data_IF_690008170421
#
_entry.id   IF_690008170421
#
_cell.length_a   1.000
_cell.length_b   1.000
_cell.length_c   1.000
_cell.angle_alpha   90.00
_cell.angle_beta   90.00
_cell.angle_gamma   90.00
#
_symmetry.space_group_name_H-M   'P 1'
#
loop_
_entity.id
_entity.type
_entity.pdbx_description
1 polymer ?
#
# COMPACT_ATOMS: atom_id res chain seq x y z
N UNK A 1 -7.17 22.18 8.60
CA UNK A 1 -5.93 21.48 7.79
C UNK A 1 -6.41 19.89 7.31
N UNK A 2 -6.50 19.81 6.06
CA UNK A 2 -6.56 18.89 5.15
C UNK A 2 -5.80 18.07 5.93
N UNK A 3 -5.89 16.49 5.89
CA UNK A 3 -4.63 15.57 6.14
C UNK A 3 -5.19 13.83 5.18
N UNK A 4 -6.14 13.66 5.50
CA UNK A 4 -6.69 11.87 5.34
C UNK A 4 -7.75 12.55 4.36
N UNK A 5 -7.42 11.09 2.96
CA UNK A 5 -8.67 11.27 1.66
C UNK A 5 -8.74 9.46 0.86
N UNK A 6 -9.98 9.00 1.11
CA UNK A 6 -10.33 8.15 0.82
C UNK A 6 -11.46 8.74 0.16
N UNK A 7 -12.16 6.90 -0.93
CA UNK A 7 -13.10 7.61 -1.71
C UNK A 7 -13.67 6.32 -1.76
N UNK A 8 -14.53 6.12 -1.68
CA UNK A 8 -15.39 5.10 -1.66
C UNK A 8 -16.40 4.25 -3.11
N UNK A 9 -16.89 3.41 -3.27
CA UNK A 9 -17.35 3.12 -4.49
C UNK A 9 -18.66 3.38 -4.99
N UNK A 10 -19.35 4.47 -4.23
CA UNK A 10 -20.38 5.31 -4.80
C UNK A 10 -19.58 6.67 -5.30
N UNK A 11 -18.13 7.02 -5.22
CA UNK A 11 -17.29 8.16 -5.52
C UNK A 11 -17.68 9.25 -4.60
N UNK A 12 -17.83 8.60 -3.58
CA UNK A 12 -18.12 9.67 -2.47
C UNK A 12 -16.90 10.15 -1.95
N UNK A 13 -16.22 11.42 -1.53
CA UNK A 13 -15.11 11.20 -1.15
C UNK A 13 -15.13 11.21 1.07
N UNK A 14 -13.99 10.82 1.57
CA UNK A 14 -13.69 11.19 2.93
C UNK A 14 -12.52 11.94 3.10
N UNK A 15 -12.94 12.84 3.88
CA UNK A 15 -11.40 13.77 4.23
C UNK A 15 -11.48 13.54 5.98
N UNK A 16 -10.08 13.30 6.51
CA UNK A 16 -10.07 13.91 7.52
C UNK A 16 -9.32 15.65 7.57
N UNK A 17 -9.82 16.38 8.67
CA UNK A 17 -8.73 17.61 9.09
C UNK A 17 -8.41 17.95 10.23
N UNK A 18 -7.38 17.51 10.45
CA UNK A 18 -6.62 17.67 11.58
C UNK A 18 -6.84 19.46 12.58
N UNK A 19 -7.53 20.20 11.78
CA UNK A 19 -7.43 21.17 12.53
C UNK A 19 -8.36 21.68 12.94
N UNK A 20 -9.96 20.90 12.16
CA UNK A 20 -11.14 20.75 12.94
C UNK A 20 -11.83 19.72 13.62
N UNK A 21 -10.57 18.27 13.79
CA UNK A 21 -10.84 17.56 14.57
C UNK A 21 -12.15 16.79 14.33
N UNK A 22 -12.30 16.65 12.75
CA UNK A 22 -13.76 16.05 12.20
C UNK A 22 -12.77 15.35 10.53
N UNK A 23 -13.86 13.96 10.48
CA UNK A 23 -13.88 13.13 9.05
C UNK A 23 -15.18 13.49 8.59
N UNK A 24 -14.92 13.98 7.31
CA UNK A 24 -15.81 14.52 6.40
C UNK A 24 -16.48 13.77 5.31
N UNK A 25 -17.65 13.29 5.32
CA UNK A 25 -17.96 12.43 4.22
C UNK A 25 -19.11 13.88 2.28
N UNK A 26 -18.73 13.84 1.69
CA UNK A 26 -18.65 14.59 0.51
C UNK A 26 -18.81 13.88 -0.17
N UNK A 27 -20.00 14.57 -1.28
CA UNK A 27 -20.69 13.66 -2.23
C UNK A 27 -20.29 14.92 -3.95
N UNK A 28 -19.82 14.31 -4.29
CA UNK A 28 -19.19 15.03 -5.80
C UNK A 28 -20.29 14.83 -6.99
N UNK A 29 -21.17 16.24 -7.31
CA UNK A 29 -22.39 16.06 -8.24
C UNK A 29 -21.58 17.07 -9.63
N UNK A 30 -21.70 16.54 -10.82
CA UNK A 30 -21.42 17.00 -11.78
C UNK A 30 -22.63 17.65 -12.69
N UNK A 31 -22.62 18.51 -13.00
CA UNK A 31 -23.24 19.93 -13.85
C UNK A 31 -22.83 20.05 -15.18
N UNK A 32 -23.09 20.02 -16.07
CA UNK A 32 -22.91 20.93 -17.72
C UNK A 32 -22.88 22.63 -17.14
N UNK A 33 -22.59 23.28 -17.32
CA UNK A 33 -23.05 24.58 -17.89
C UNK A 33 -21.84 25.16 -19.00
N UNK A 34 -22.57 25.42 -20.19
CA UNK A 34 -22.01 26.02 -20.58
C UNK A 34 -20.23 25.52 -21.39
N UNK A 35 -20.58 23.92 -21.83
CA UNK A 35 -19.50 23.01 -22.36
C UNK A 35 -18.44 22.60 -21.15
N UNK A 36 -18.06 23.53 -20.24
CA UNK A 36 -17.34 22.94 -18.69
C UNK A 36 -18.10 22.57 -17.89
N UNK A 37 -17.48 20.94 -17.33
CA UNK A 37 -17.91 20.35 -16.40
C UNK A 37 -18.24 21.35 -15.14
N UNK A 38 -18.67 21.55 -14.05
CA UNK A 38 -18.70 22.22 -13.21
C UNK A 38 -18.71 20.86 -11.76
N UNK A 39 -17.68 20.69 -11.38
CA UNK A 39 -17.66 19.77 -10.17
C UNK A 39 -18.29 20.30 -8.51
N UNK A 40 -19.51 20.12 -8.28
CA UNK A 40 -19.77 20.71 -6.82
C UNK A 40 -19.52 19.59 -6.02
N UNK A 41 -19.07 20.18 -4.76
CA UNK A 41 -18.90 19.00 -3.53
C UNK A 41 -19.71 19.41 -2.44
N UNK A 42 -20.55 18.78 -1.70
CA UNK A 42 -21.09 18.96 -1.01
C UNK A 42 -21.62 17.96 -0.05
N UNK A 43 -21.51 18.76 1.69
CA UNK A 43 -21.11 18.05 2.28
C UNK A 43 -22.27 17.23 2.85
N UNK A 44 -22.45 15.72 3.07
CA UNK A 44 -22.85 14.97 3.48
C UNK A 44 -23.40 14.89 5.01
N UNK A 45 -22.16 14.51 5.67
CA UNK A 45 -22.37 14.41 6.91
C UNK A 45 -21.03 14.61 7.58
N UNK A 46 -20.57 14.89 8.71
CA UNK A 46 -19.00 15.00 9.37
C UNK A 46 -19.17 13.74 10.68
N UNK A 47 -18.07 13.82 10.70
CA UNK A 47 -17.98 12.51 12.19
C UNK A 47 -16.98 13.85 13.18
N UNK A 48 -17.60 13.66 14.39
CA UNK A 48 -16.62 14.48 15.44
C UNK A 48 -17.04 15.92 15.61
N UNK A 49 -16.81 16.72 16.36
CA UNK A 49 -17.65 17.65 16.85
C UNK A 49 -16.38 18.69 16.59
N UNK A 50 -16.94 20.17 15.56
CA UNK A 50 -15.83 20.65 15.20
C UNK A 50 -14.97 21.89 16.04
N UNK A 51 -14.04 21.55 15.74
CA UNK A 51 -12.62 22.08 16.87
C UNK A 51 -13.04 22.07 18.54
N UNK A 52 -13.47 20.33 18.17
CA UNK A 52 -13.73 20.14 19.58
C UNK A 52 -13.08 19.20 19.81
N UNK A 53 -11.41 18.84 20.19
CA UNK A 53 -10.89 17.61 20.55
C UNK A 53 -11.02 16.82 21.47
N UNK A 54 -11.01 15.16 21.54
CA UNK A 54 -11.04 14.14 22.58
C UNK A 54 -11.03 13.15 22.62
N UNK A 55 -11.65 12.25 23.19
CA UNK A 55 -10.93 10.81 23.16
C UNK A 55 -11.98 9.98 23.69
N UNK A 56 -13.27 10.22 23.57
CA UNK A 56 -14.75 9.79 23.41
C UNK A 56 -15.02 9.48 22.27
N UNK A 57 -16.11 8.50 21.99
CA UNK A 57 -17.01 8.13 20.96
C UNK A 57 -17.19 8.66 20.17
N UNK A 58 -17.09 10.63 20.65
CA UNK A 58 -18.13 11.12 19.77
C UNK A 58 -16.96 11.90 19.30
N UNK A 59 -15.54 12.38 19.58
CA UNK A 59 -14.74 13.26 19.36
C UNK A 59 -13.51 12.69 19.36
N UNK A 60 -12.61 13.66 17.93
CA UNK A 60 -11.38 12.87 17.11
C UNK A 60 -10.62 13.37 17.97
N UNK A 61 -8.86 13.46 17.84
CA UNK A 61 -8.05 14.35 18.71
C UNK A 61 -6.85 14.24 17.46
N UNK A 62 -7.33 14.64 16.07
CA UNK A 62 -6.67 15.58 15.02
C UNK A 62 -6.56 13.96 14.38
N UNK A 63 -7.47 13.65 13.62
CA UNK A 63 -7.50 12.52 13.11
C UNK A 63 -6.43 12.46 11.61
N UNK A 64 -6.01 11.25 11.32
CA UNK A 64 -4.98 11.37 10.70
C UNK A 64 -5.30 10.61 8.88
N UNK A 65 -5.90 9.30 9.29
CA UNK A 65 -6.05 8.42 8.17
C UNK A 65 -8.08 8.01 8.18
N UNK A 66 -8.76 8.20 7.10
CA UNK A 66 -9.68 7.09 6.65
C UNK A 66 -10.07 6.25 5.69
N UNK A 67 -10.45 5.02 5.70
CA UNK A 67 -10.75 4.09 5.01
C UNK A 67 -12.45 3.93 4.94
N UNK A 68 -12.85 3.35 3.55
CA UNK A 68 -13.99 3.27 3.55
C UNK A 68 -14.29 1.70 3.05
N UNK A 69 -14.48 0.70 3.62
CA UNK A 69 -14.82 -0.71 3.09
C UNK A 69 -15.89 -0.63 2.27
N UNK A 70 -16.46 -1.82 1.42
CA UNK A 70 -17.19 -2.40 0.20
C UNK A 70 -18.59 -1.53 0.72
N UNK A 71 -18.78 -2.21 2.07
CA UNK A 71 -20.19 -2.60 2.77
C UNK A 71 -20.59 -0.88 3.42
N UNK A 72 -19.47 -0.40 3.00
CA UNK A 72 -19.56 0.95 3.65
C UNK A 72 -19.20 2.04 5.08
N UNK A 73 -18.86 0.56 5.92
CA UNK A 73 -17.87 0.49 7.12
C UNK A 73 -16.98 1.70 6.90
N UNK A 74 -17.03 2.39 8.14
CA UNK A 74 -15.68 3.62 8.20
C UNK A 74 -14.68 3.54 9.32
N UNK A 75 -13.40 3.76 8.66
CA UNK A 75 -12.28 3.47 10.07
C UNK A 75 -11.82 4.41 9.97
N UNK A 76 -11.44 5.24 10.89
CA UNK A 76 -10.77 6.41 11.09
C UNK A 76 -9.16 5.57 12.24
N UNK A 77 -8.41 6.31 11.58
CA UNK A 77 -7.45 6.67 12.29
C UNK A 77 -7.34 7.59 13.24
N UNK A 78 -6.69 7.93 14.46
CA UNK A 78 -7.14 9.11 15.33
C UNK A 78 -5.87 8.86 16.09
N UNK A 79 -4.88 9.25 15.40
CA UNK A 79 -3.79 9.04 15.68
C UNK A 79 -3.17 10.66 16.37
N UNK A 80 -3.14 11.82 15.86
CA UNK A 80 -2.27 13.06 16.80
C UNK A 80 -2.01 12.65 17.55
N UNK A 81 -3.04 12.99 18.43
CA UNK A 81 -3.36 12.49 19.95
C UNK A 81 -3.88 11.98 21.12
N UNK A 82 -4.37 11.01 19.65
CA UNK A 82 -5.30 9.68 20.26
C UNK A 82 -3.88 8.43 19.63
N UNK A 83 -3.80 7.23 19.82
CA UNK A 83 -3.80 6.25 19.88
C UNK A 83 -4.55 4.73 19.24
N UNK A 84 -5.63 5.09 18.67
CA UNK A 84 -6.94 4.51 18.57
C UNK A 84 -7.27 4.55 16.75
N UNK A 85 -8.04 3.39 16.54
CA UNK A 85 -8.90 3.10 14.98
C UNK A 85 -10.20 3.37 15.56
N UNK A 86 -11.16 4.26 14.96
CA UNK A 86 -12.11 3.97 15.51
C UNK A 86 -13.20 3.35 14.17
N UNK A 87 -14.41 2.48 14.13
CA UNK A 87 -15.23 1.72 13.08
C UNK A 87 -16.46 2.58 13.41
N UNK A 88 -17.16 3.04 12.14
CA UNK A 88 -18.19 3.77 12.21
C UNK A 88 -19.05 2.80 11.13
N UNK A 89 -20.80 2.66 11.06
CA UNK A 89 -21.26 2.54 10.03
C UNK A 89 -21.31 3.25 8.64
N UNK A 90 -21.92 2.99 8.41
CA UNK A 90 -22.34 3.84 6.54
C UNK A 90 -23.25 5.01 7.09
N UNK A 91 -23.95 5.33 8.09
CA UNK A 91 -24.32 6.47 8.34
C UNK A 91 -23.81 7.10 9.09
N UNK A 92 -22.70 6.80 9.97
CA UNK A 92 -21.89 7.32 10.68
C UNK A 92 -21.81 7.50 11.47
N UNK A 93 -22.61 6.37 12.30
CA UNK A 93 -23.29 5.61 13.79
C UNK A 93 -21.64 5.05 14.65
N UNK A 94 -20.94 5.02 15.86
CA UNK A 94 -20.28 4.35 16.05
C UNK A 94 -20.25 3.15 16.51
N UNK A 95 -19.69 2.29 15.91
CA UNK A 95 -19.82 0.71 16.47
C UNK A 95 -18.35 0.27 17.77
N UNK A 96 -17.14 0.41 17.23
CA UNK A 96 -16.54 -0.24 17.93
C UNK A 96 -15.20 0.99 17.87
N UNK A 97 -13.66 0.44 18.92
CA UNK A 97 -12.87 1.30 18.54
C UNK A 97 -11.65 0.63 19.02
N UNK A 98 -10.77 0.50 18.91
CA UNK A 98 -9.39 -0.32 19.32
C UNK A 98 -8.16 0.27 19.25
N UNK A 99 -6.97 -0.20 19.50
CA UNK A 99 -5.91 0.70 20.06
C UNK A 99 -5.54 0.94 21.74
N UNK A 100 -3.92 0.89 21.92
CA UNK A 100 -3.97 1.85 22.88
C UNK A 100 -2.20 2.57 22.78
N UNK A 101 -2.09 3.55 23.72
CA UNK A 101 -0.62 3.94 23.49
C UNK A 101 0.62 3.13 23.67
N UNK A 102 1.42 3.14 22.45
CA UNK A 102 2.62 2.11 22.65
C UNK A 102 3.65 2.69 24.11
N UNK A 103 3.56 3.67 24.69
CA UNK A 103 4.17 4.52 25.69
C UNK A 103 3.08 4.25 26.70
N UNK A 104 4.25 4.09 28.08
CA UNK A 104 3.23 4.22 29.29
C UNK A 104 3.13 5.40 29.74
N UNK A 105 2.63 4.95 31.00
CA UNK A 105 2.01 5.95 31.56
C UNK A 105 3.55 7.43 31.88
N UNK A 106 4.34 6.50 31.65
CA UNK A 106 5.76 7.13 32.22
C UNK A 106 6.67 8.10 30.53
N UNK A 107 5.78 7.67 29.67
CA UNK A 107 6.58 7.88 28.39
C UNK A 107 7.40 7.48 28.20
N UNK A 108 7.55 5.94 28.28
CA UNK A 108 8.27 4.69 27.84
C UNK A 108 7.65 3.94 27.21
N UNK A 109 8.91 3.36 26.16
CA UNK A 109 7.96 2.36 25.20
C UNK A 109 7.52 1.39 26.00
N UNK A 110 6.92 0.66 26.02
CA UNK A 110 5.91 -0.08 26.80
C UNK A 110 6.76 -2.10 25.79
N UNK A 111 6.32 -1.74 24.61
CA UNK A 111 6.61 -2.98 24.09
C UNK A 111 6.31 -2.81 22.45
N UNK A 112 7.46 -2.37 21.78
CA UNK A 112 7.22 -2.13 20.35
C UNK A 112 6.63 -3.29 19.40
N UNK A 113 6.71 -4.53 19.93
CA UNK A 113 5.83 -5.82 18.54
C UNK A 113 4.69 -5.82 19.32
N UNK A 114 4.05 -5.53 20.35
CA UNK A 114 3.06 -5.98 20.90
C UNK A 114 2.22 -5.29 19.59
N UNK A 115 0.77 -5.94 19.49
CA UNK A 115 -0.40 -5.87 18.41
C UNK A 115 -1.26 -5.32 18.90
N UNK A 116 -1.98 -3.85 18.30
CA UNK A 116 -2.99 -3.31 18.54
C UNK A 116 -2.65 -1.83 20.17
N UNK A 117 -1.26 -2.04 19.91
CA UNK A 117 -0.44 -0.60 20.50
C UNK A 117 0.27 0.56 19.00
N UNK A 118 -0.52 1.59 19.19
CA UNK A 118 0.06 2.24 18.41
C UNK A 118 0.70 3.48 18.90
N UNK A 119 1.77 4.69 18.27
CA UNK A 119 2.51 5.62 18.18
C UNK A 119 2.04 6.44 17.04
N UNK A 120 1.55 6.84 17.04
CA UNK A 120 0.70 8.17 16.31
C UNK A 120 -0.06 7.22 14.45
N UNK A 121 -1.43 6.37 14.51
CA UNK A 121 -1.58 5.64 13.98
C UNK A 121 -2.19 6.75 12.90
N UNK A 122 -1.54 6.89 11.46
CA UNK A 122 -1.32 7.71 10.49
C UNK A 122 -1.74 7.91 9.52
N UNK A 123 -2.40 6.80 8.30
CA UNK A 123 -2.83 6.45 7.24
C UNK A 123 -3.69 4.55 7.66
N UNK A 124 -4.71 4.60 7.22
CA UNK A 124 -5.51 3.22 6.68
C UNK A 124 -5.79 2.95 5.69
N UNK A 125 -6.17 1.89 5.33
CA UNK A 125 -6.37 1.40 3.60
C UNK A 125 -7.38 -0.17 4.33
N UNK A 126 -8.28 -0.64 3.90
CA UNK A 126 -8.44 -1.74 3.54
C UNK A 126 -7.70 -2.84 2.17
N UNK A 127 -8.11 -3.90 2.23
CA UNK A 127 -8.17 -4.12 1.16
C UNK A 127 -9.83 -4.47 0.28
N UNK A 128 -9.27 -5.22 -0.82
CA UNK A 128 -10.67 -5.27 -1.53
C UNK A 128 -11.91 -5.41 -1.03
N UNK A 129 -12.08 -6.40 -0.55
CA UNK A 129 -13.31 -7.01 -0.11
C UNK A 129 -13.38 -6.42 1.51
N UNK A 130 -12.70 -5.77 2.06
CA UNK A 130 -12.52 -4.87 3.24
C UNK A 130 -12.47 -6.25 4.16
N UNK A 131 -12.75 -6.96 4.16
CA UNK A 131 -11.78 -7.90 5.22
C UNK A 131 -10.53 -8.04 6.31
N UNK A 132 -10.17 -7.27 5.71
CA UNK A 132 -8.08 -6.87 6.21
C UNK A 132 -8.28 -5.43 6.23
N UNK A 133 -7.59 -4.36 6.99
CA UNK A 133 -7.13 -3.52 7.31
C UNK A 133 -5.46 -3.07 7.40
N UNK A 134 -5.30 -2.33 7.00
CA UNK A 134 -3.60 -2.34 7.51
C UNK A 134 -3.34 -0.57 7.69
N UNK A 135 -3.23 -0.50 9.19
CA UNK A 135 -2.62 0.76 9.73
C UNK A 135 -1.26 1.12 9.95
N UNK A 136 -1.21 2.21 8.95
CA UNK A 136 0.35 2.72 9.30
C UNK A 136 0.70 3.77 10.85
N UNK A 137 1.54 2.52 11.82
CA UNK A 137 1.54 3.17 12.85
C UNK A 137 3.27 3.69 12.63
N UNK A 138 2.85 4.84 12.80
CA UNK A 138 4.01 5.56 11.91
C UNK A 138 5.25 5.79 12.87
N UNK A 139 5.38 6.24 13.61
CA UNK A 139 6.54 6.33 14.77
C UNK A 139 6.86 4.84 15.27
N UNK A 140 6.40 4.05 15.00
CA UNK A 140 6.57 2.54 15.42
C UNK A 140 7.11 1.70 14.32
N UNK A 141 7.20 2.70 12.65
CA UNK A 141 8.15 2.33 11.80
C UNK A 141 7.16 0.91 11.35
N UNK A 142 6.26 0.68 11.19
CA UNK A 142 5.41 -0.57 11.05
C UNK A 142 4.09 0.09 10.45
N UNK A 143 3.57 -1.24 9.99
CA UNK A 143 2.20 -1.34 9.51
C UNK A 143 1.75 -2.49 10.14
N UNK A 144 0.23 -2.07 11.24
CA UNK A 144 -0.38 -3.18 11.59
C UNK A 144 -1.59 -3.72 10.83
N UNK A 145 -1.41 -5.04 10.80
CA UNK A 145 -2.84 -5.93 9.89
C UNK A 145 -3.89 -5.88 11.05
N UNK A 146 -5.14 -5.65 10.59
CA UNK A 146 -6.40 -5.79 11.53
C UNK A 146 -7.19 -6.70 10.94
N UNK A 147 -7.97 -7.70 11.09
CA UNK A 147 -9.89 -7.32 10.76
C UNK A 147 -10.14 -6.51 10.68
N UNK A 148 -11.63 -6.30 10.12
CA UNK A 148 -12.58 -5.24 10.13
C UNK A 148 -13.75 -5.34 11.68
N UNK A 149 -13.31 -6.25 12.36
CA UNK A 149 -13.92 -6.63 13.93
C UNK A 149 -12.87 -5.85 14.66
N UNK A 150 -11.69 -5.70 14.49
CA UNK A 150 -10.72 -4.65 14.88
C UNK A 150 -9.44 -6.06 15.63
N UNK A 151 -9.90 -7.42 15.36
CA UNK A 151 -9.13 -7.90 15.66
C UNK A 151 -7.63 -7.86 15.20
N UNK A 152 -6.27 -7.94 15.50
CA UNK A 152 -4.59 -7.91 15.74
C UNK A 152 -5.10 -9.04 14.87
N UNK A 153 -3.94 -9.49 13.35
CA UNK A 153 -3.74 -10.82 12.47
C UNK A 153 -2.06 -10.39 12.74
N UNK A 154 -1.28 -9.79 12.11
CA UNK A 154 0.37 -9.59 11.82
C UNK A 154 0.84 -7.84 11.91
N UNK A 155 2.02 -7.93 11.34
CA UNK A 155 2.38 -6.55 11.14
C UNK A 155 3.75 -6.75 10.13
N UNK A 156 3.92 -5.72 9.20
CA UNK A 156 5.11 -5.67 8.10
C UNK A 156 5.85 -4.61 9.26
N UNK A 157 7.31 -5.20 9.13
CA UNK A 157 8.28 -4.47 9.89
C UNK A 157 9.13 -4.41 8.81
N UNK A 158 10.53 -3.47 9.40
CA UNK A 158 11.85 -3.53 8.70
C UNK A 158 12.35 -5.45 8.49
N UNK A 159 12.93 -5.59 7.44
CA UNK A 159 13.63 -6.97 6.99
C UNK A 159 14.45 -7.18 8.29
N UNK A 160 14.30 -8.37 8.46
CA UNK A 160 15.58 -8.75 9.52
C UNK A 160 16.71 -8.25 9.38
N UNK A 161 17.29 -7.67 10.94
CA UNK A 161 18.51 -7.20 10.10
C UNK A 161 19.07 -5.63 9.36
N UNK A 162 17.82 -5.26 9.31
CA UNK A 162 17.88 -4.33 8.60
C UNK A 162 17.25 -2.88 9.46
N UNK A 163 17.52 -1.36 9.14
CA UNK A 163 16.77 -0.30 9.43
C UNK A 163 16.77 0.64 8.30
N UNK A 164 15.83 -0.18 7.36
CA UNK A 164 15.44 0.43 5.80
C UNK A 164 14.39 2.09 6.02
N UNK A 165 13.93 2.14 7.33
CA UNK A 165 13.08 2.98 7.17
C UNK A 165 12.75 2.90 8.83
N UNK A 166 12.70 4.39 9.33
CA UNK A 166 12.27 4.69 11.01
C UNK A 166 10.94 5.28 11.12
N UNK A 167 9.94 5.73 10.01
CA UNK A 167 8.70 5.74 10.05
C UNK A 167 7.65 5.01 8.88
N UNK A 168 6.99 5.58 8.75
CA UNK A 168 5.86 5.10 7.96
C UNK A 168 4.47 5.95 7.65
N UNK A 169 4.07 6.71 6.58
CA UNK A 169 3.40 7.87 6.96
C UNK A 169 2.24 7.51 6.16
N UNK A 170 2.41 6.60 5.00
CA UNK A 170 0.96 6.22 4.51
C UNK A 170 1.70 4.90 4.01
N UNK A 171 0.45 4.05 3.12
CA UNK A 171 0.10 2.89 2.16
C UNK A 171 -0.92 2.74 1.73
N UNK A 172 -0.33 2.05 0.44
CA UNK A 172 -1.89 1.86 -0.07
C UNK A 172 -2.10 -0.20 -0.58
N UNK A 173 -3.32 -0.61 -0.59
CA UNK A 173 -3.30 -1.63 -1.14
C UNK A 173 -3.36 -1.96 -2.58
N UNK A 174 -2.99 -2.52 -3.15
CA UNK A 174 -3.04 -3.74 -4.44
C UNK A 174 -3.27 -4.58 -4.20
N UNK A 175 -4.14 -5.74 -4.98
CA UNK A 175 -4.63 -6.68 -5.12
C UNK A 175 -5.97 -7.09 -6.57
N UNK A 176 -5.72 -8.42 -7.05
CA UNK A 176 -6.70 -8.48 -8.30
C UNK A 176 -7.82 -10.17 -8.26
N UNK A 177 -8.46 -10.07 -7.93
CA UNK A 177 -9.32 -11.10 -8.01
C UNK A 177 -9.44 -11.82 -9.06
N UNK A 178 -9.14 -13.11 -8.97
CA UNK A 178 -9.36 -14.17 -10.05
C UNK A 178 -10.08 -15.28 -9.11
N UNK A 179 -11.04 -15.62 -9.58
CA UNK A 179 -11.74 -16.50 -9.60
C UNK A 179 -11.95 -16.84 -7.60
N UNK A 180 -12.51 -15.68 -7.22
CA UNK A 180 -12.25 -15.48 -5.46
C UNK A 180 -11.31 -15.68 -4.50
N UNK A 181 -10.29 -15.67 -6.15
CA UNK A 181 -8.42 -15.81 -4.95
C UNK A 181 -7.97 -14.24 -5.60
N UNK A 182 -7.71 -13.89 -4.42
CA UNK A 182 -6.92 -12.62 -4.45
C UNK A 182 -5.20 -13.14 -4.82
N UNK A 183 -4.79 -12.88 -6.31
CA UNK A 183 -3.72 -12.83 -7.29
C UNK A 183 -2.83 -11.29 -6.94
N UNK A 184 -1.73 -11.21 -6.32
CA UNK A 184 -0.82 -10.26 -6.26
C UNK A 184 -1.07 -9.40 -5.09
N UNK A 185 -1.53 -9.48 -3.98
CA UNK A 185 -1.65 -9.35 -2.66
C UNK A 185 -0.19 -7.74 -2.36
N UNK A 186 -0.55 -6.82 -3.04
CA UNK A 186 0.54 -5.83 -2.68
C UNK A 186 0.25 -4.55 -1.86
N UNK A 187 0.96 -4.45 -1.15
CA UNK A 187 1.12 -3.27 -0.40
C UNK A 187 2.20 -2.44 -0.69
N UNK A 188 2.10 -0.96 -1.43
CA UNK A 188 2.54 0.04 -1.51
C UNK A 188 3.16 0.96 -0.18
N UNK A 189 4.07 1.70 0.17
CA UNK A 189 4.25 1.95 1.59
C UNK A 189 5.30 3.27 1.50
N UNK A 190 5.25 4.12 2.10
CA UNK A 190 6.42 5.15 1.97
C UNK A 190 6.80 6.22 3.61
N UNK A 191 8.10 5.73 3.72
CA UNK A 191 8.37 6.72 4.83
C UNK A 191 8.29 8.31 4.30
N UNK A 192 8.06 9.09 5.30
CA UNK A 192 7.80 10.68 5.18
C UNK A 192 9.35 11.16 5.72
N UNK A 193 10.30 10.82 6.37
CA UNK A 193 11.29 11.21 6.34
C UNK A 193 12.34 10.07 6.41
N UNK A 194 13.79 10.86 6.07
CA UNK A 194 14.81 9.73 5.94
C UNK A 194 15.74 9.05 7.14
N UNK A 195 16.04 8.20 7.25
CA UNK A 195 16.62 6.95 8.23
C UNK A 195 18.18 6.89 8.11
N UNK A 196 18.49 7.19 8.95
CA UNK A 196 20.34 6.37 8.83
C UNK A 196 21.22 6.74 7.46
N UNK A 197 20.64 8.56 6.82
CA UNK A 197 21.16 8.51 5.93
C UNK A 197 20.78 7.71 4.90
N UNK A 198 19.93 7.36 4.76
CA UNK A 198 19.46 6.11 3.37
C UNK A 198 18.62 7.33 2.28
N UNK A 199 18.39 7.74 1.17
CA UNK A 199 17.11 8.15 0.52
C UNK A 199 15.96 7.59 1.19
N UNK A 200 14.79 8.59 0.78
CA UNK A 200 13.60 7.80 1.19
C UNK A 200 13.07 6.76 -0.16
N UNK A 201 13.00 6.18 0.19
CA UNK A 201 12.24 4.96 -1.12
C UNK A 201 10.92 4.66 -0.94
N UNK A 202 9.97 4.31 -1.89
CA UNK A 202 9.01 3.53 -2.03
C UNK A 202 9.34 2.24 -1.35
N UNK A 203 8.33 1.81 -0.46
CA UNK A 203 8.53 0.22 -0.14
C UNK A 203 7.59 -0.48 -0.96
N UNK A 204 6.97 -1.94 -1.28
CA UNK A 204 6.84 -2.86 -1.67
C UNK A 204 6.40 -4.32 -0.80
N UNK A 205 5.67 -4.84 -0.12
CA UNK A 205 5.29 -5.49 0.62
C UNK A 205 4.42 -6.96 0.02
N UNK A 206 4.42 -8.20 0.20
CA UNK A 206 3.50 -8.72 0.45
C UNK A 206 2.52 -8.63 1.20
N UNK A 207 1.26 -8.40 1.05
CA UNK A 207 0.48 -7.81 1.93
C UNK A 207 0.09 -9.24 2.79
N UNK A 208 -0.27 -10.72 2.73
CA UNK A 208 -0.48 -11.37 3.23
C UNK A 208 0.28 -12.18 4.07
N UNK A 209 1.73 -12.64 3.52
CA UNK A 209 3.13 -12.86 3.86
C UNK A 209 3.05 -11.78 4.93
N UNK A 210 2.91 -10.86 5.27
CA UNK A 210 3.62 -9.32 5.85
C UNK A 210 4.99 -8.97 5.68
N UNK A 211 5.30 -9.45 4.62
CA UNK A 211 7.19 -9.36 4.44
C UNK A 211 7.41 -7.83 2.99
N UNK A 212 8.21 -7.22 3.68
CA UNK A 212 8.63 -6.49 2.47
C UNK A 212 9.51 -7.06 1.29
N UNK A 213 9.84 -6.52 0.08
CA UNK A 213 10.18 -7.41 -0.92
C UNK A 213 11.14 -6.65 -1.93
N UNK A 214 10.67 -5.15 -1.85
CA UNK A 214 11.57 -4.14 -2.67
C UNK A 214 11.55 -2.85 -2.65
N UNK A 215 11.96 -2.04 -2.83
CA UNK A 215 12.09 -0.85 -2.67
C UNK A 215 12.64 0.29 -4.13
N UNK A 216 11.94 1.31 -4.14
CA UNK A 216 12.33 1.97 -5.25
C UNK A 216 12.30 3.54 -5.26
N UNK A 217 12.44 4.72 -5.85
CA UNK A 217 12.70 5.90 -5.64
C UNK A 217 12.56 6.30 -7.41
N UNK A 218 12.32 7.63 -7.11
CA UNK A 218 12.52 8.74 -8.47
C UNK A 218 14.23 8.42 -8.90
N UNK A 219 14.72 8.59 -10.12
CA UNK A 219 16.01 8.77 -10.17
C UNK A 219 16.79 10.25 -10.54
N UNK A 220 15.41 10.94 -10.88
CA UNK A 220 15.85 12.25 -10.84
C UNK A 220 15.69 13.22 -9.92
N UNK A 221 14.88 13.13 -8.98
CA UNK A 221 14.10 13.86 -8.37
C UNK A 221 13.76 13.00 -6.99
N UNK A 222 14.83 13.11 -5.98
CA UNK A 222 14.38 12.49 -4.53
C UNK A 222 13.32 12.84 -3.94
N UNK A 223 13.32 12.21 -3.41
CA UNK A 223 11.93 12.42 -2.28
C UNK A 223 12.71 13.53 -1.21
N UNK A 224 11.89 14.00 -0.89
CA UNK A 224 11.78 15.22 0.29
C UNK A 224 10.83 15.21 1.28
N UNK A 225 9.63 15.49 1.16
CA UNK A 225 8.97 14.85 2.25
C UNK A 225 7.90 14.52 1.75
N UNK A 226 7.25 13.25 1.40
CA UNK A 226 6.62 12.35 0.91
C UNK A 226 5.48 12.11 2.01
N UNK A 227 4.07 11.96 1.61
CA UNK A 227 3.41 11.92 3.05
C UNK A 227 1.86 10.96 2.33
N UNK A 228 1.52 11.21 1.60
CA UNK A 228 0.73 10.17 0.97
C UNK A 228 1.36 9.08 -0.22
N UNK A 229 0.89 8.06 -0.72
CA UNK A 229 0.59 6.88 -1.33
C UNK A 229 -0.85 6.32 -2.11
N UNK A 230 -1.02 6.18 -3.43
CA UNK A 230 -2.07 5.90 -3.98
C UNK A 230 -1.67 5.10 -4.57
N UNK A 231 -2.61 3.83 -5.20
CA UNK A 231 -2.20 2.92 -6.47
C UNK A 231 -3.28 3.49 -7.05
N UNK A 232 -3.55 2.69 -8.18
CA UNK A 232 -4.43 3.09 -9.27
C UNK A 232 -5.53 1.60 -9.20
N UNK A 233 -7.15 1.61 -9.74
CA UNK A 233 -7.54 0.36 -8.89
C UNK A 233 -6.78 -0.68 -10.55
N UNK A 234 -6.52 -0.21 -11.51
CA UNK A 234 -5.41 -1.25 -12.32
C UNK A 234 -4.57 -1.64 -12.11
N UNK A 235 -3.67 -1.38 -11.21
CA UNK A 235 -2.20 -1.21 -10.53
C UNK A 235 -1.92 -0.92 -11.81
N UNK A 236 -1.32 0.52 -12.48
CA UNK A 236 -0.76 0.40 -13.60
C UNK A 236 -0.04 1.81 -12.51
N UNK A 237 -0.27 2.73 -11.98
CA UNK A 237 0.12 4.11 -11.81
C UNK A 237 0.14 3.43 -10.33
N UNK A 238 1.10 4.62 -9.42
CA UNK A 238 1.41 4.95 -8.19
C UNK A 238 1.29 6.43 -8.01
N UNK A 239 0.78 6.88 -7.41
CA UNK A 239 0.68 8.56 -6.70
C UNK A 239 1.81 8.45 -5.58
N UNK A 240 2.47 9.52 -5.60
CA UNK A 240 2.70 10.04 -4.05
C UNK A 240 2.66 11.37 -4.59
N UNK A 241 2.06 11.80 -3.12
CA UNK A 241 2.48 13.26 -2.77
C UNK A 241 2.94 13.15 -1.86
N UNK A 242 3.66 14.65 -2.17
CA UNK A 242 4.37 15.40 -1.45
C UNK A 242 4.76 16.52 -0.98
N UNK A 243 4.87 17.49 0.29
CA UNK A 243 4.33 18.64 1.09
C UNK A 243 5.73 19.37 0.33
N UNK A 244 5.14 20.48 -0.09
CA UNK A 244 6.12 21.93 0.01
C UNK A 244 5.90 22.98 0.26
N UNK A 245 6.93 23.91 0.46
CA UNK A 245 6.61 25.19 1.27
C UNK A 245 5.73 26.00 0.76
N UNK A 246 5.77 26.02 -0.82
CA UNK A 246 5.25 27.37 -1.49
C UNK A 246 4.07 26.24 -2.20
N UNK A 247 3.71 24.85 -2.08
CA UNK A 247 2.87 23.91 -2.75
C UNK A 247 3.36 22.76 -3.35
N UNK A 248 2.84 21.86 -2.05
CA UNK A 248 2.99 19.91 -2.73
C UNK A 248 3.14 19.73 -4.25
N UNK A 249 3.21 18.84 -4.84
CA UNK A 249 3.78 18.08 -6.05
C UNK A 249 3.18 16.17 -6.11
N UNK A 250 2.76 15.96 -6.65
CA UNK A 250 2.76 14.98 -7.38
C UNK A 250 3.16 14.03 -7.84
N UNK A 251 3.73 13.20 -7.95
CA UNK A 251 4.48 12.15 -8.61
C UNK A 251 4.02 11.18 -8.72
N UNK A 252 3.91 10.82 -10.34
CA UNK A 252 3.46 9.80 -10.65
C UNK A 252 4.04 8.01 -11.43
N UNK A 253 4.35 7.17 -11.28
CA UNK A 253 5.20 6.30 -11.43
C UNK A 253 4.17 5.41 -11.93
N UNK A 254 4.86 4.70 -13.28
CA UNK A 254 4.07 3.57 -14.36
C UNK A 254 4.63 2.37 -13.82
N UNK A 255 4.13 1.29 -13.78
CA UNK A 255 4.36 0.06 -13.29
C UNK A 255 4.26 -0.59 -14.63
N UNK A 256 5.09 -1.33 -15.31
CA UNK A 256 5.70 -1.66 -16.83
C UNK A 256 5.65 -3.24 -16.33
N UNK A 257 4.43 -4.39 -16.68
CA UNK A 257 4.91 -5.36 -17.04
C UNK A 257 5.15 -6.16 -17.92
N UNK A 258 5.72 -7.65 -17.81
CA UNK A 258 6.72 -8.09 -18.68
C UNK A 258 5.20 -8.24 -20.37
N UNK A 259 4.10 -8.50 -20.08
CA UNK A 259 3.32 -7.81 -21.46
C UNK A 259 3.11 -6.64 -22.03
N UNK A 260 3.60 -5.61 -21.53
CA UNK A 260 3.24 -4.49 -21.76
C UNK A 260 4.45 -3.25 -23.06
N UNK A 261 5.28 -4.38 -23.42
CA UNK A 261 6.25 -4.30 -24.06
C UNK A 261 5.25 -4.75 -25.89
N UNK A 262 4.42 -4.30 -26.05
CA UNK A 262 4.46 -4.40 -27.21
C UNK A 262 3.89 -3.06 -28.41
N UNK A 263 4.98 -2.22 -28.54
CA UNK A 263 5.49 -1.33 -29.63
C UNK A 263 6.78 -0.85 -29.94
N UNK A 264 7.14 -1.60 -30.37
CA UNK A 264 8.19 -1.98 -31.15
C UNK A 264 8.39 -2.70 -32.43
N UNK A 265 8.63 -2.17 -33.55
CA UNK A 265 8.18 -2.95 -34.90
C UNK A 265 7.85 -4.78 -35.11
N UNK A 266 6.53 -5.03 -35.54
CA UNK A 266 6.10 -6.37 -35.97
C UNK A 266 6.87 -6.56 -36.81
N UNK A 267 8.41 -6.46 -37.03
CA UNK A 267 9.38 -6.86 -38.52
C UNK A 267 10.46 -7.94 -37.98
N UNK A 268 10.76 -7.88 -36.41
CA UNK A 268 12.17 -7.96 -36.44
C UNK A 268 11.89 -9.64 -35.06
N UNK A 269 11.20 -10.21 -34.97
CA UNK A 269 11.07 -11.53 -34.16
C UNK A 269 10.65 -12.93 -34.80
N UNK A 270 10.34 -12.70 -36.54
CA UNK A 270 10.17 -13.60 -36.98
C UNK A 270 11.52 -15.11 -37.26
N UNK A 271 12.64 -15.36 -36.71
CA UNK A 271 12.99 -15.91 -36.50
C UNK A 271 13.92 -16.60 -35.44
N UNK A 272 14.25 -17.85 -35.31
CA UNK A 272 14.78 -18.18 -34.17
C UNK A 272 14.54 -18.98 -32.78
N UNK A 273 13.33 -19.78 -32.98
CA UNK A 273 13.91 -20.60 -31.99
C UNK A 273 13.51 -22.42 -32.62
N UNK A 274 14.33 -23.07 -33.65
CA UNK A 274 13.86 -24.42 -33.78
C UNK A 274 14.32 -25.00 -32.99
N UNK A 275 13.78 -25.31 -31.88
CA UNK A 275 13.86 -26.67 -30.83
C UNK A 275 13.59 -28.35 -31.58
N UNK A 276 14.42 -29.03 -31.42
CA UNK A 276 14.34 -30.54 -32.00
C UNK A 276 13.33 -31.39 -31.64
N UNK A 277 12.62 -32.04 -32.55
CA UNK A 277 11.68 -32.69 -31.42
C UNK A 277 12.10 -33.96 -31.37
N UNK A 278 11.95 -34.00 -29.51
CA UNK A 278 12.25 -35.53 -29.32
C UNK A 278 10.77 -35.78 -29.06
N UNK A 279 10.31 -37.35 -29.21
CA UNK A 279 9.17 -38.11 -29.06
C UNK A 279 8.62 -37.97 -28.39
N UNK A 280 6.71 -38.20 -28.39
CA UNK A 280 5.94 -37.99 -27.59
C UNK A 280 5.73 -39.74 -26.49
N UNK A 281 5.14 -39.62 -25.72
CA UNK A 281 4.56 -40.57 -25.07
C UNK A 281 3.16 -39.73 -24.40
N UNK A 282 2.54 -40.49 -24.95
CA UNK A 282 0.72 -40.11 -24.99
C UNK A 282 0.27 -40.04 -23.64
N UNK A 283 -0.26 -38.68 -23.28
CA UNK A 283 -1.54 -38.60 -22.50
C UNK A 283 -2.04 -37.76 -23.27
N UNK A 284 -3.93 -38.07 -23.53
CA UNK A 284 -4.63 -37.50 -24.22
C UNK A 284 -5.51 -36.69 -23.47
N UNK A 285 -5.43 -35.80 -22.86
CA UNK A 285 -6.78 -35.23 -22.39
C UNK A 285 -7.67 -34.57 -23.63
N UNK A 286 -8.78 -34.87 -23.63
CA UNK A 286 -9.59 -34.58 -24.14
C UNK A 286 -10.35 -33.58 -23.70
N UNK A 287 -10.56 -32.18 -24.46
CA UNK A 287 -11.52 -31.05 -23.70
C UNK A 287 -12.74 -31.00 -25.06
N UNK A 288 -14.00 -31.36 -24.10
CA UNK A 288 -15.18 -31.48 -25.29
C UNK A 288 -15.24 -30.01 -25.90
N UNK A 289 -15.80 -30.46 -27.11
CA UNK A 289 -15.36 -28.92 -28.35
C UNK A 289 -16.29 -28.07 -28.08
N UNK A 290 -17.56 -28.44 -26.92
CA UNK A 290 -18.82 -27.23 -26.67
C UNK A 290 -17.83 -25.89 -26.06
N UNK A 291 -16.96 -26.59 -24.98
CA UNK A 291 -15.68 -26.04 -24.02
C UNK A 291 -14.81 -24.68 -24.85
N UNK A 292 -14.56 -25.10 -26.06
CA UNK A 292 -13.63 -24.53 -26.93
C UNK A 292 -14.40 -23.39 -27.90
N UNK A 293 -15.60 -23.45 -27.91
CA UNK A 293 -16.52 -22.58 -28.48
C UNK A 293 -17.03 -21.96 -27.97
N UNK A 294 -17.26 -22.12 -26.40
CA UNK A 294 -17.85 -20.79 -25.76
C UNK A 294 -16.30 -19.95 -25.06
N UNK A 295 -15.11 -20.37 -25.06
CA UNK A 295 -14.28 -19.77 -25.30
C UNK A 295 -13.80 -18.65 -26.15
N UNK A 296 -13.95 -18.98 -27.22
CA UNK A 296 -13.64 -18.02 -28.55
C UNK A 296 -14.84 -17.49 -28.62
N UNK A 297 -16.30 -17.47 -28.19
CA UNK A 297 -17.01 -16.39 -28.51
C UNK A 297 -16.83 -15.58 -27.35
N UNK A 298 -16.61 -15.62 -25.41
CA UNK A 298 -16.67 -15.03 -24.66
C UNK A 298 -15.12 -14.06 -24.84
N UNK A 299 -14.48 -14.62 -25.68
CA UNK A 299 -12.96 -13.83 -26.43
C UNK A 299 -13.46 -12.62 -26.87
N UNK A 300 -14.18 -12.77 -27.83
CA UNK A 300 -14.61 -12.37 -29.42
C UNK A 300 -15.41 -11.36 -28.48
N UNK A 301 -16.01 -11.47 -27.87
CA UNK A 301 -17.33 -10.24 -26.95
C UNK A 301 -16.51 -9.71 -26.17
N UNK A 302 -15.57 -9.99 -25.66
CA UNK A 302 -14.39 -9.21 -24.72
C UNK A 302 -13.79 -8.24 -25.89
N UNK A 303 -13.14 -8.28 -27.23
CA UNK A 303 -12.54 -7.80 -28.14
C UNK A 303 -13.43 -7.00 -28.79
N UNK A 304 -15.22 -6.74 -28.89
CA UNK A 304 -16.20 -6.08 -29.22
C UNK A 304 -16.61 -5.00 -28.33
N UNK A 305 -16.47 -5.46 -27.05
CA UNK A 305 -16.56 -4.50 -26.42
C UNK A 305 -15.57 -3.50 -26.09
N UNK A 306 -14.45 -4.00 -26.26
CA UNK A 306 -13.06 -2.59 -26.04
C UNK A 306 -12.93 -1.51 -27.07
N UNK A 307 -13.43 -1.76 -27.96
CA UNK A 307 -13.15 -0.32 -29.40
C UNK A 307 -14.72 0.69 -29.13
N UNK A 308 -14.22 1.21 -28.11
CA UNK A 308 -14.45 2.58 -28.32
C UNK A 308 -14.13 3.38 -27.68
N UNK A 309 -13.30 4.21 -28.40
CA UNK A 309 -12.50 5.79 -28.38
C UNK A 309 -10.93 6.14 -27.41
N UNK A 310 -10.32 6.01 -27.86
CA UNK A 310 -9.36 6.82 -27.24
C UNK A 310 -8.98 7.95 -28.32
N UNK A 311 -9.21 9.41 -26.77
CA UNK A 311 -8.13 10.38 -27.00
C UNK A 311 -7.07 10.44 -27.17
N UNK A 312 -6.27 10.70 -27.91
CA UNK A 312 -4.76 11.32 -27.58
C UNK A 312 -4.34 12.67 -27.10
N UNK A 313 -3.47 12.26 -25.99
CA UNK A 313 -2.87 13.47 -25.68
C UNK A 313 -1.21 12.97 -24.86
N UNK A 314 -0.17 13.27 -26.09
CA UNK A 314 0.75 12.65 -26.24
C UNK A 314 1.56 13.97 -24.55
N UNK A 315 3.24 13.92 -24.65
CA UNK A 315 4.31 13.56 -25.16
C UNK A 315 5.08 13.50 -23.60
N UNK A 316 5.74 12.83 -23.20
CA UNK A 316 6.95 12.79 -22.24
C UNK A 316 7.41 11.38 -21.56
N UNK A 317 8.30 10.96 -21.78
CA UNK A 317 8.72 9.60 -21.63
C UNK A 317 9.83 9.80 -20.35
N UNK A 318 9.53 9.02 -18.91
CA UNK A 318 10.99 8.84 -18.27
C UNK A 318 11.48 7.59 -18.62
N UNK A 319 12.57 7.22 -18.43
CA UNK A 319 12.49 5.72 -18.91
C UNK A 319 12.77 5.07 -17.57
N UNK A 320 12.12 4.60 -17.12
CA UNK A 320 12.82 4.12 -15.66
C UNK A 320 13.89 2.55 -16.16
N UNK A 321 15.36 2.98 -15.98
CA UNK A 321 16.43 1.67 -15.56
C UNK A 321 16.23 1.01 -14.91
N UNK A 322 16.24 -0.22 -14.72
CA UNK A 322 15.98 -1.43 -13.65
C UNK A 322 17.56 -1.15 -12.89
N UNK A 323 18.48 -0.56 -12.80
CA UNK A 323 19.70 -0.48 -12.31
C UNK A 323 19.63 -0.19 -10.88
N UNK A 324 18.14 0.72 -10.55
CA UNK A 324 17.64 1.05 -9.33
C UNK A 324 17.29 0.10 -8.14
N UNK A 325 17.14 -0.93 -8.72
CA UNK A 325 16.30 -2.16 -8.15
C UNK A 325 16.95 -3.10 -7.25
N UNK A 326 17.44 -2.71 -5.80
CA UNK A 326 18.35 -3.66 -4.94
C UNK A 326 17.26 -4.42 -3.82
N UNK A 327 17.24 -5.62 -4.65
CA UNK A 327 16.92 -6.56 -3.87
C UNK A 327 16.78 -6.79 -2.78
N UNK A 328 15.90 -6.79 -1.14
CA UNK A 328 16.41 -7.07 -0.02
C UNK A 328 16.54 -8.48 -0.11
N UNK A 329 18.24 -8.35 0.58
CA UNK A 329 18.44 -9.75 0.92
C UNK A 329 17.98 -10.65 1.90
N UNK A 330 16.81 -11.88 1.55
CA UNK A 330 16.39 -12.18 2.58
C UNK A 330 17.00 -13.80 2.20
N UNK A 331 18.73 -13.59 3.66
CA UNK A 331 19.02 -15.07 3.54
C UNK A 331 18.14 -15.65 4.94
N UNK A 332 17.38 -16.46 4.31
CA UNK A 332 16.16 -17.46 5.57
C UNK A 332 18.00 -17.89 6.06
N UNK A 333 18.03 -18.12 7.17
CA UNK A 333 18.87 -19.10 8.21
C UNK A 333 18.01 -19.37 8.64
N UNK A 334 18.08 -20.99 8.02
CA UNK A 334 17.74 -22.29 8.76
C UNK A 334 18.30 -23.28 8.49
N UNK A 335 19.10 -23.62 9.57
CA UNK A 335 19.71 -25.08 10.45
C UNK A 335 20.25 -26.49 8.66
N UNK A 336 21.33 -26.64 9.41
CA UNK A 336 21.60 -28.20 9.77
C UNK A 336 22.53 -28.29 10.35
N UNK A 337 22.71 -29.19 11.28
CA UNK A 337 23.71 -29.71 12.54
C UNK A 337 25.15 -31.10 11.72
N UNK A 338 25.90 -31.19 12.43
CA UNK A 338 26.59 -31.78 12.54
C UNK A 338 27.76 -31.91 11.48
N UNK A 339 29.06 -31.75 11.62
CA UNK A 339 30.28 -32.54 11.53
C UNK A 339 31.36 -31.56 12.42
N UNK A 340 31.78 -32.82 13.27
CA UNK A 340 32.72 -33.21 13.92
C UNK A 340 34.05 -33.30 13.55
N UNK A 341 34.91 -32.20 13.82
CA UNK A 341 36.15 -32.82 14.11
C UNK A 341 36.81 -31.77 14.99
N UNK A 342 38.19 -32.96 15.86
CA UNK A 342 39.16 -32.22 16.60
C UNK A 342 40.15 -30.85 15.93
N UNK A 343 40.36 -30.15 16.61
CA UNK A 343 41.44 -29.54 16.51
C UNK A 343 42.52 -28.68 17.73
N UNK A 344 42.81 -29.42 18.79
CA UNK A 344 43.36 -28.20 19.97
C UNK A 344 44.53 -28.02 19.26
N UNK A 345 44.53 -26.63 19.43
CA UNK A 345 46.05 -25.54 19.86
C UNK A 345 46.22 -24.71 20.67
N UNK A 346 46.67 -24.38 21.61
CA UNK A 346 47.12 -23.67 22.81
C UNK A 346 46.77 -21.78 22.47
N UNK A 347 46.74 -21.43 23.10
CA UNK A 347 46.85 -19.89 24.21
C UNK A 347 48.10 -19.79 23.64
N UNK A 348 48.69 -18.55 24.11
CA UNK A 348 48.29 -17.98 24.92
C UNK A 348 48.72 -15.83 24.78
N UNK A 349 47.85 -15.35 25.95
CA UNK A 349 47.89 -13.73 25.49
C UNK A 349 48.99 -12.61 25.14
N UNK A 350 48.52 -11.57 24.69
CA UNK A 350 48.66 -9.99 24.98
C UNK A 350 47.94 -9.09 24.32
N UNK A 351 47.42 -7.91 24.25
CA UNK A 351 47.53 -7.39 25.30
C UNK A 351 46.86 -5.89 25.25
N UNK A 352 46.26 -5.26 26.09
CA UNK A 352 45.33 -3.60 26.32
C UNK A 352 46.15 -2.90 25.05
N UNK A 353 45.48 -2.27 24.47
CA UNK A 353 45.38 -0.66 24.56
C UNK A 353 44.36 0.50 24.30
N UNK A 354 43.89 1.51 24.95
CA UNK A 354 42.75 2.27 24.92
C UNK A 354 42.74 2.99 23.62
N UNK A 355 42.33 3.81 23.39
CA UNK A 355 41.05 4.20 23.57
C UNK A 355 39.76 4.51 22.92
#
# INVERSE_FOLDING_TARGET
>A
MPHGLAIDKQNDYYTTDVGSHQVIKWSLSHGYHFNEILGSLSQVFALGEKFVPGNDQKHFCKPAGVAVTVDGSIFVADGYCNNRVMKFDRNGQFLTEWGKSSYNSMGVIANLQHLGTFSLPHDIVANNDGSLLYVTDRENARIQIFRSDGQAVSQIVNPANTEAFGNIFSTDYYGTTFIMLSINDTLYFIPGRQHNGLPISIFSAHAKAARVQYSFQPTNHPFNRPHTIRVSKDGRYIYVGELGENGGRVLQFMINRDGDKVGGDINSALELLHFPVASTSQLQLQIPATLLVVFIALSLLIFFAYKRKFMQVGKQYSVLNRAGFKPLRTDDSDTSSDDSDDDIISSPQRGNNRF
#
